data_IF_261923484507
#
_entry.id   IF_261923484507
#
_cell.length_a   1.000
_cell.length_b   1.000
_cell.length_c   1.000
_cell.angle_alpha   90.00
_cell.angle_beta   90.00
_cell.angle_gamma   90.00
#
_symmetry.space_group_name_H-M   'P 1'
#
loop_
_entity.id
_entity.type
_entity.pdbx_description
1 polymer ?
#
# COMPACT_ATOMS: atom_id res chain seq x y z
N UNK A 1 -9.89 -6.29 3.38
CA UNK A 1 -9.29 -4.79 2.83
C UNK A 1 -10.33 -4.70 2.00
N UNK A 2 -10.60 -3.23 1.40
CA UNK A 2 -11.56 -2.71 0.38
C UNK A 2 -11.53 -1.02 -0.14
N UNK A 3 -11.33 -1.24 -1.20
CA UNK A 3 -10.67 0.30 -1.63
C UNK A 3 -12.43 0.99 -1.31
N UNK A 4 -12.00 2.54 -0.85
CA UNK A 4 -13.00 3.14 -0.98
C UNK A 4 -13.47 4.45 -2.12
N UNK A 5 -12.62 4.53 -2.45
CA UNK A 5 -12.18 5.05 -3.65
C UNK A 5 -11.03 5.69 -4.08
N UNK A 6 -10.77 6.28 -5.57
CA UNK A 6 -9.41 7.06 -5.85
C UNK A 6 -9.84 7.74 -6.79
N UNK A 7 -9.43 8.75 -7.36
CA UNK A 7 -9.19 10.21 -8.13
C UNK A 7 -7.82 10.31 -8.46
N UNK A 8 -7.68 11.05 -9.28
CA UNK A 8 -6.40 11.70 -10.06
C UNK A 8 -6.58 13.01 -9.50
N UNK A 9 -5.39 13.88 -9.07
CA UNK A 9 -5.17 14.92 -8.34
C UNK A 9 -3.62 15.40 -8.11
N UNK A 10 -3.49 16.46 -9.24
CA UNK A 10 -2.02 16.79 -9.40
C UNK A 10 -0.91 16.11 -10.03
N UNK A 11 -1.39 15.17 -10.86
CA UNK A 11 -0.63 13.81 -11.72
C UNK A 11 -0.04 12.74 -10.60
N UNK A 12 -1.14 12.50 -9.28
CA UNK A 12 -0.82 11.23 -8.89
C UNK A 12 -2.46 10.78 -8.73
N UNK A 13 -2.70 9.19 -8.47
CA UNK A 13 -3.56 8.67 -7.77
C UNK A 13 -3.92 8.52 -6.60
N UNK A 14 -4.82 9.24 -5.80
CA UNK A 14 -5.34 9.39 -4.68
C UNK A 14 -6.12 8.56 -4.28
N UNK A 15 -5.93 7.50 -3.08
CA UNK A 15 -6.93 6.53 -2.98
C UNK A 15 -6.81 6.33 -1.37
N UNK A 16 -8.13 5.20 -1.32
CA UNK A 16 -8.78 5.44 0.40
C UNK A 16 -8.73 3.44 0.31
N UNK A 17 -7.81 3.10 1.15
CA UNK A 17 -8.22 1.93 1.08
C UNK A 17 -8.67 1.65 2.97
N UNK A 18 -9.89 0.85 3.18
CA UNK A 18 -10.09 0.57 4.70
C UNK A 18 -10.06 -0.37 4.65
N UNK A 19 -8.99 -1.06 5.90
CA UNK A 19 -8.43 -1.92 6.95
C UNK A 19 -10.00 -2.82 6.92
N UNK A 20 -9.24 -3.99 6.99
CA UNK A 20 -10.78 -5.36 7.69
C UNK A 20 -10.61 -5.46 8.84
N UNK A 21 -9.53 -5.14 9.38
CA UNK A 21 -9.44 -4.62 11.46
C UNK A 21 -8.60 -3.75 11.73
N UNK A 22 -8.75 -2.78 12.84
CA UNK A 22 -7.89 -1.82 12.99
C UNK A 22 -6.74 -2.43 13.97
N UNK A 23 -5.83 -1.55 13.52
CA UNK A 23 -4.30 -2.15 14.06
C UNK A 23 -3.64 -1.47 14.66
N UNK A 24 -2.26 -1.64 16.14
CA UNK A 24 -1.89 -1.32 16.78
C UNK A 24 -0.53 -0.11 15.87
N UNK A 25 -0.05 0.76 16.19
CA UNK A 25 1.26 1.35 16.36
C UNK A 25 1.91 0.40 15.56
N UNK A 26 2.52 -0.85 16.48
CA UNK A 26 3.19 -2.02 16.71
C UNK A 26 2.94 -2.45 15.01
N UNK A 27 1.94 -3.09 14.86
CA UNK A 27 1.55 -3.62 13.46
C UNK A 27 1.68 -2.71 12.44
N UNK A 28 1.10 -1.48 12.71
CA UNK A 28 1.65 -0.58 11.50
C UNK A 28 3.07 -0.28 11.06
N UNK A 29 3.86 -0.57 12.00
CA UNK A 29 5.15 -1.12 12.15
C UNK A 29 5.53 -2.23 11.45
N UNK A 30 5.01 -2.81 11.50
CA UNK A 30 5.50 -4.41 10.42
C UNK A 30 4.95 -4.44 9.43
N UNK A 31 3.72 -3.44 9.15
CA UNK A 31 3.50 -2.80 7.25
C UNK A 31 4.31 -2.61 7.08
N UNK A 32 5.25 -1.39 7.57
CA UNK A 32 6.51 -0.85 7.11
C UNK A 32 7.80 -1.14 6.90
N UNK A 33 7.83 -2.51 7.94
CA UNK A 33 8.68 -3.50 8.20
C UNK A 33 8.55 -4.24 6.93
N UNK A 34 7.61 -4.76 6.54
CA UNK A 34 7.08 -5.02 5.45
C UNK A 34 6.97 -4.79 3.98
N UNK A 35 6.62 -3.48 3.55
CA UNK A 35 7.01 -2.89 2.64
C UNK A 35 8.33 -2.38 2.03
N UNK A 36 9.32 -2.57 2.69
CA UNK A 36 11.06 -3.15 2.53
C UNK A 36 11.01 -3.92 1.87
N UNK A 37 10.22 -5.40 0.91
CA UNK A 37 10.14 -5.96 -0.17
C UNK A 37 9.93 -5.34 -1.33
N UNK A 38 8.57 -4.34 -0.88
CA UNK A 38 7.77 -3.63 -2.53
C UNK A 38 8.24 -2.17 -2.82
N UNK A 39 9.65 -1.68 -2.51
CA UNK A 39 9.76 -0.18 -2.37
C UNK A 39 11.74 -0.19 -2.57
N UNK A 40 11.80 0.57 -3.44
CA UNK A 40 13.20 1.24 -3.59
C UNK A 40 12.94 2.47 -3.57
N UNK A 41 14.59 3.34 -3.08
CA UNK A 41 15.04 4.40 -2.77
C UNK A 41 13.99 4.98 -1.63
N UNK A 42 14.19 4.28 -0.51
CA UNK A 42 12.48 4.20 0.70
C UNK A 42 13.02 5.47 1.72
N UNK A 43 11.72 6.50 1.52
CA UNK A 43 11.49 7.68 3.01
C UNK A 43 10.84 7.10 3.90
N UNK A 44 11.12 7.32 5.14
CA UNK A 44 9.79 7.01 6.07
C UNK A 44 9.12 8.17 6.53
N UNK A 45 8.27 8.63 6.94
CA UNK A 45 7.61 9.83 7.07
C UNK A 45 7.19 9.51 8.80
N UNK A 46 6.82 10.38 10.04
CA UNK A 46 6.19 10.30 10.86
C UNK A 46 5.62 11.47 11.18
N UNK A 47 4.83 11.55 11.38
CA UNK A 47 3.66 13.20 11.35
C UNK A 47 4.49 13.83 10.28
N UNK A 48 4.13 13.77 8.90
CA UNK A 48 4.39 14.21 7.81
C UNK A 48 6.50 14.46 7.94
N UNK A 49 6.79 14.81 9.04
CA UNK A 49 8.10 14.99 8.90
C UNK A 49 9.15 13.25 8.76
N UNK A 50 10.14 13.45 7.56
CA UNK A 50 10.92 12.55 7.13
C UNK A 50 12.26 12.13 7.84
N UNK A 51 11.75 10.54 8.80
CA UNK A 51 12.64 9.99 9.41
C UNK A 51 14.12 9.37 8.70
N UNK A 52 14.84 9.61 9.50
CA UNK A 52 16.54 9.27 8.92
C UNK A 52 16.32 8.06 9.92
N UNK A 53 16.33 6.58 8.87
CA UNK A 53 16.55 5.29 9.00
C UNK A 53 17.72 5.30 8.33
N UNK A 54 18.37 4.34 9.28
CA UNK A 54 19.74 3.43 9.37
C UNK A 54 19.49 1.56 8.62
N UNK A 55 18.53 1.19 9.02
CA UNK A 55 18.48 -0.46 8.99
C UNK A 55 16.97 -0.46 9.18
N UNK A 56 16.65 -1.36 8.04
CA UNK A 56 15.17 -1.93 8.26
C UNK A 56 14.42 -2.06 9.82
N UNK A 57 15.47 -2.36 10.80
CA UNK A 57 15.16 -2.97 11.85
C UNK A 57 14.67 -1.55 12.81
N UNK A 58 15.08 -0.56 12.27
CA UNK A 58 15.09 0.96 13.18
C UNK A 58 13.40 1.24 13.01
N UNK A 59 13.06 0.96 11.80
CA UNK A 59 11.62 0.70 11.22
C UNK A 59 10.81 0.41 13.00
N UNK A 60 11.09 -0.62 13.59
CA UNK A 60 10.03 -1.22 14.73
C UNK A 60 10.70 -0.44 16.22
N UNK A 61 11.22 0.19 15.81
CA UNK A 61 11.65 1.15 17.18
C UNK A 61 11.19 2.70 17.27
N UNK A 62 10.32 2.95 16.18
CA UNK A 62 9.87 4.12 16.22
C UNK A 62 8.58 4.61 17.32
N UNK A 63 8.93 5.40 17.77
CA UNK A 63 7.89 5.39 18.93
C UNK A 63 6.66 6.06 18.57
N UNK A 64 5.30 5.80 19.13
CA UNK A 64 4.34 6.39 19.02
C UNK A 64 3.62 7.31 18.24
N UNK A 65 3.05 8.04 17.61
CA UNK A 65 2.99 9.01 16.63
C UNK A 65 1.45 9.16 16.35
N UNK A 66 0.55 9.71 15.33
CA UNK A 66 -0.39 10.28 14.89
C UNK A 66 -0.98 9.17 13.52
N UNK A 67 0.45 9.38 12.85
CA UNK A 67 1.14 8.64 11.20
C UNK A 67 2.24 7.79 11.04
N UNK A 68 2.28 7.36 10.28
CA UNK A 68 3.22 6.83 10.27
C UNK A 68 3.16 6.23 7.95
N UNK A 69 3.88 6.85 7.44
CA UNK A 69 3.96 6.29 5.95
C UNK A 69 5.29 6.14 5.57
N UNK A 70 5.65 5.49 4.38
CA UNK A 70 6.40 4.88 3.46
C UNK A 70 6.34 5.53 1.82
N UNK A 71 6.91 5.99 1.36
CA UNK A 71 7.50 6.23 0.16
C UNK A 71 8.64 6.10 -0.50
N UNK A 72 8.73 5.71 -1.75
CA UNK A 72 9.90 5.46 -2.38
C UNK A 72 9.30 4.84 -3.73
N UNK A 73 10.15 4.02 -4.63
CA UNK A 73 9.97 3.71 -6.29
C UNK A 73 9.41 2.19 -6.03
N UNK A 74 7.42 1.91 -6.07
CA UNK A 74 7.26 0.47 -6.08
C UNK A 74 8.14 -0.77 -6.95
N UNK A 75 8.75 -1.47 -6.67
CA UNK A 75 9.50 -2.92 -7.37
C UNK A 75 7.92 -3.29 -8.15
N UNK A 76 6.66 -3.80 -7.49
CA UNK A 76 5.90 -3.83 -8.28
C UNK A 76 5.31 -2.73 -9.54
N UNK A 77 4.62 -1.76 -9.20
CA UNK A 77 4.39 -0.68 -10.19
C UNK A 77 5.56 0.13 -11.20
N UNK A 78 6.70 -0.15 -10.89
CA UNK A 78 8.07 0.63 -11.04
C UNK A 78 8.00 2.31 -11.19
N UNK A 79 7.07 2.73 -10.58
CA UNK A 79 7.01 4.44 -10.48
C UNK A 79 6.78 4.75 -8.74
N UNK A 80 7.07 5.94 -8.46
CA UNK A 80 6.70 6.75 -7.16
C UNK A 80 5.54 5.97 -6.70
N UNK A 81 5.40 6.34 -5.29
CA UNK A 81 4.15 5.59 -4.37
C UNK A 81 4.54 6.04 -3.32
N UNK A 82 3.23 5.93 -2.31
CA UNK A 82 3.70 6.26 -1.02
C UNK A 82 1.94 5.95 -0.19
N UNK A 83 2.53 5.26 1.04
CA UNK A 83 1.39 4.59 1.57
C UNK A 83 1.02 5.02 3.02
N UNK A 84 0.31 5.82 3.58
CA UNK A 84 0.22 6.32 4.99
C UNK A 84 -0.70 5.16 5.87
N UNK A 85 -0.31 5.36 6.99
CA UNK A 85 -1.47 4.46 8.23
C UNK A 85 -1.30 5.60 9.19
N UNK A 86 -2.72 5.49 10.21
CA UNK A 86 -2.85 6.33 11.19
C UNK A 86 -3.73 5.90 12.28
N UNK A 87 -2.85 6.56 13.21
CA UNK A 87 -3.55 5.63 14.75
C UNK A 87 -5.15 5.56 15.28
N UNK A 88 -5.69 6.42 14.69
CA UNK A 88 -6.72 6.61 14.70
C UNK A 88 -8.33 6.34 14.08
N UNK A 89 -7.95 5.95 13.01
CA UNK A 89 -8.69 5.59 12.03
C UNK A 89 -8.34 4.64 11.03
N UNK A 90 -9.91 3.53 10.76
CA UNK A 90 -9.46 2.08 10.20
C UNK A 90 -9.20 2.16 8.58
N UNK A 91 -8.78 3.57 8.36
CA UNK A 91 -7.78 3.55 6.36
C UNK A 91 -6.79 3.88 6.22
N UNK A 92 -6.22 3.21 5.65
CA UNK A 92 -4.95 4.00 4.88
C UNK A 92 -4.82 4.33 3.23
N UNK A 93 -4.50 5.66 3.32
CA UNK A 93 -4.27 6.19 1.81
C UNK A 93 -2.77 6.20 1.18
N UNK A 94 -3.10 5.83 0.21
CA UNK A 94 -1.86 5.54 -0.98
C UNK A 94 -1.97 6.44 -2.35
N UNK A 95 -0.85 7.20 -2.60
CA UNK A 95 -0.67 7.97 -3.46
C UNK A 95 0.42 7.38 -4.74
N UNK A 96 0.02 6.92 -5.66
CA UNK A 96 0.60 6.21 -6.61
C UNK A 96 0.73 7.77 -7.83
N UNK A 97 2.11 7.68 -8.46
CA UNK A 97 2.27 8.95 -9.55
C UNK A 97 1.95 8.15 -10.69
N UNK A 98 1.00 8.88 -11.38
CA UNK A 98 0.52 8.59 -12.68
C UNK A 98 2.17 9.33 -13.73
N UNK A 99 2.33 8.40 -14.01
CA UNK A 99 3.37 8.77 -15.56
C UNK A 99 2.94 8.23 -16.72
N UNK A 100 1.88 7.36 -16.86
CA UNK A 100 0.61 7.16 -17.99
C UNK A 100 0.03 7.52 -18.57
N UNK A 101 -0.70 7.47 -20.00
CA UNK A 101 -2.30 7.89 -19.55
C UNK A 101 -3.50 6.70 -19.55
N UNK A 102 -2.23 5.19 -19.14
CA UNK A 102 -3.17 4.33 -18.82
C UNK A 102 -3.51 4.24 -17.33
N UNK A 103 -2.17 5.25 -16.58
CA UNK A 103 -2.87 5.61 -15.02
C UNK A 103 -3.77 6.67 -14.58
N UNK A 104 -3.71 7.56 -15.50
CA UNK A 104 -4.90 8.87 -16.11
C UNK A 104 -6.00 7.88 -16.02
N UNK A 105 -6.24 7.09 -16.55
CA UNK A 105 -7.93 6.52 -16.94
C UNK A 105 -7.65 4.75 -16.53
N UNK A 106 -7.44 4.61 -15.37
CA UNK A 106 -7.62 3.47 -14.66
C UNK A 106 -8.93 4.08 -14.31
N UNK A 107 -9.74 3.07 -14.45
CA UNK A 107 -11.66 2.78 -13.91
C UNK A 107 -11.33 2.45 -12.12
N UNK A 108 -11.95 2.58 -11.52
CA UNK A 108 -12.04 1.99 -9.93
C UNK A 108 -11.70 0.35 -9.96
N UNK A 109 -12.12 -0.18 -11.05
CA UNK A 109 -12.00 -2.05 -10.93
C UNK A 109 -10.65 -2.20 -11.39
N UNK A 110 -10.03 -1.69 -11.98
CA UNK A 110 -8.79 -1.94 -12.73
C UNK A 110 -7.60 -1.38 -11.62
N UNK A 111 -8.02 -0.28 -10.98
CA UNK A 111 -7.21 0.38 -10.10
C UNK A 111 -6.93 -0.41 -8.85
N UNK A 112 -8.37 -0.96 -8.31
CA UNK A 112 -8.34 -2.18 -7.43
C UNK A 112 -7.89 -2.99 -7.63
N UNK A 113 -7.74 -4.00 -8.57
CA UNK A 113 -7.40 -5.09 -8.68
C UNK A 113 -5.66 -4.84 -9.31
N UNK A 114 -5.22 -3.82 -9.34
CA UNK A 114 -3.64 -3.76 -9.23
C UNK A 114 -3.22 -3.88 -8.10
N UNK A 115 -3.64 -2.57 -6.89
CA UNK A 115 -3.75 -1.93 -6.08
C UNK A 115 -3.50 -2.80 -4.62
N UNK A 116 -4.64 -3.64 -4.72
CA UNK A 116 -5.32 -3.76 -3.60
C UNK A 116 -4.54 -5.30 -3.18
N UNK A 117 -4.01 -6.22 -4.27
CA UNK A 117 -3.07 -7.33 -4.50
C UNK A 117 -2.11 -6.81 -3.37
N UNK A 118 -1.01 -5.75 -3.25
CA UNK A 118 0.39 -5.23 -2.36
C UNK A 118 -0.48 -4.63 -1.18
N UNK A 119 -2.02 -4.43 -1.07
CA UNK A 119 -2.37 -3.24 0.42
C UNK A 119 -2.37 -4.17 1.28
N UNK A 120 -3.28 -5.55 0.69
CA UNK A 120 -3.82 -6.92 1.30
C UNK A 120 -2.20 -7.44 1.85
N UNK A 121 -1.40 -7.62 0.90
CA UNK A 121 0.14 -8.36 1.53
C UNK A 121 0.43 -7.59 2.99
N UNK A 122 0.47 -6.18 3.05
CA UNK A 122 0.90 -4.92 3.91
C UNK A 122 -0.19 -5.57 4.96
N UNK A 123 -1.69 -5.68 4.47
CA UNK A 123 -2.46 -6.35 5.97
C UNK A 123 -1.95 -7.30 6.58
N UNK A 124 -2.26 -8.45 5.61
CA UNK A 124 -1.23 -9.94 6.21
C UNK A 124 -0.28 -9.33 6.95
N UNK A 125 0.81 -8.94 6.69
CA UNK A 125 2.05 -8.47 7.09
C UNK A 125 1.60 -7.64 8.92
N UNK A 126 0.55 -7.08 9.20
CA UNK A 126 0.39 -6.28 10.24
C UNK A 126 -0.38 -7.12 11.32
N UNK A 127 -0.45 -8.41 10.84
CA UNK A 127 -0.78 -9.79 11.68
C UNK A 127 0.20 -10.99 12.37
N UNK A 128 1.15 -10.62 11.26
CA UNK A 128 2.44 -11.65 11.61
C UNK A 128 2.61 -11.65 12.93
N UNK A 129 3.70 -12.45 13.19
CA UNK A 129 4.65 -12.56 14.55
C UNK A 129 5.54 -11.14 14.26
N UNK A 130 5.43 -10.32 15.31
CA UNK A 130 6.70 -9.64 15.01
C UNK A 130 7.78 -9.82 14.73
N UNK A 131 8.31 -9.11 13.83
CA UNK A 131 9.92 -9.18 13.16
C UNK A 131 10.57 -8.41 14.20
N UNK A 132 11.31 -9.51 14.83
CA UNK A 132 12.63 -8.94 15.58
C UNK A 132 13.64 -8.36 15.32
N UNK A 133 13.95 -6.99 15.89
CA UNK A 133 15.40 -6.52 15.46
C UNK A 133 16.31 -7.09 15.52
N UNK A 134 17.28 -7.16 14.25
CA UNK A 134 18.11 -8.24 14.66
C UNK A 134 19.27 -7.56 15.52
N UNK A 135 19.33 -8.98 16.63
CA UNK A 135 20.77 -8.15 17.78
C UNK A 135 21.79 -7.78 17.36
N UNK A 136 22.31 -6.47 17.02
CA UNK A 136 23.69 -6.09 16.16
C UNK A 136 25.01 -6.65 17.08
N UNK A 137 25.64 -7.01 16.55
CA UNK A 137 27.06 -8.15 17.07
C UNK A 137 27.75 -7.60 17.81
N UNK A 138 27.31 -6.63 19.22
CA UNK A 138 28.31 -6.72 20.04
C UNK A 138 29.82 -7.31 19.83
N UNK A 139 30.66 -6.80 19.59
CA UNK A 139 31.69 -7.70 19.41
C UNK A 139 32.66 -8.25 21.01
N UNK A 140 31.78 -8.91 21.50
CA UNK A 140 32.82 -9.87 22.62
C UNK A 140 33.20 -10.53 22.60
N UNK A 141 34.98 -10.89 22.79
CA UNK A 141 36.20 -11.64 22.18
C UNK A 141 36.16 -12.01 23.47
N UNK A 142 35.03 -13.47 23.14
CA UNK A 142 35.49 -14.75 24.53
C UNK A 142 36.66 -15.49 24.19
N UNK A 143 37.20 -16.25 24.80
CA UNK A 143 38.59 -16.58 24.49
C UNK A 143 38.11 -18.29 23.82
N UNK A 144 38.92 -18.18 22.78
CA UNK A 144 38.80 -19.57 22.09
C UNK A 144 39.80 -20.90 23.00
N UNK A 145 38.88 -21.72 23.88
CA UNK A 145 39.65 -22.91 24.71
C UNK A 145 39.78 -24.49 23.63
N UNK A 146 40.48 -24.43 22.80
CA UNK A 146 40.35 -25.66 22.23
C UNK A 146 41.63 -27.04 23.29
N UNK A 147 40.97 -28.17 23.32
CA UNK A 147 41.69 -29.19 23.21
C UNK A 147 40.87 -30.11 22.81
N UNK A 148 41.88 -31.28 22.40
CA UNK A 148 41.29 -33.08 21.74
C UNK A 148 41.03 -33.66 22.81
N UNK A 149 40.98 -34.79 22.89
CA UNK A 149 41.10 -36.11 21.94
C UNK A 149 39.80 -37.29 21.85
N UNK A 150 40.12 -37.98 20.96
CA UNK A 150 39.00 -39.20 20.75
C UNK A 150 40.39 -40.35 21.41
N UNK A 151 40.23 -41.40 21.11
CA UNK A 151 38.69 -42.39 20.97
C UNK A 151 37.87 -43.56 21.78
N UNK A 152 37.33 -44.75 21.70
CA UNK A 152 37.34 -45.73 21.27
C UNK A 152 36.05 -46.79 21.57
N UNK A 153 35.40 -47.43 20.96
CA UNK A 153 35.00 -48.79 21.25
C UNK A 153 33.69 -49.06 21.66
N UNK A 154 32.91 -50.33 21.00
CA UNK A 154 32.81 -51.50 20.50
C UNK A 154 31.43 -52.14 20.44
N UNK A 155 30.75 -52.38 19.27
CA UNK A 155 29.84 -53.33 19.40
C UNK A 155 28.65 -53.25 20.26
N UNK A 156 27.50 -54.37 20.04
CA UNK A 156 26.84 -54.99 19.46
C UNK A 156 25.21 -54.62 19.19
N UNK A 157 25.21 -55.61 18.05
CA UNK A 157 23.47 -55.98 17.38
C UNK A 157 23.29 -57.30 17.75
N UNK A 158 21.98 -58.12 17.32
CA UNK A 158 21.30 -57.89 16.53
C UNK A 158 19.48 -57.43 16.70
N UNK A 159 18.50 -57.86 16.72
CA UNK A 159 18.36 -58.64 15.72
C UNK A 159 16.60 -58.24 14.65
N UNK A 160 15.67 -59.02 14.42
CA UNK A 160 14.57 -58.09 13.38
C UNK A 160 13.27 -59.36 13.28
N UNK A 161 12.27 -59.06 12.95
CA UNK A 161 11.21 -59.70 12.56
C UNK A 161 9.70 -58.41 12.21
N UNK A 162 8.67 -58.76 11.11
CA UNK A 162 8.79 -59.12 9.94
C UNK A 162 7.50 -58.31 8.89
N UNK A 163 7.93 -57.88 8.06
CA UNK A 163 7.11 -58.37 6.83
C UNK A 163 5.61 -58.35 6.73
N UNK A 164 4.94 -57.42 5.85
CA UNK A 164 3.60 -57.50 5.23
C UNK A 164 3.67 -55.92 4.79
N UNK A 165 3.54 -55.35 3.03
CA UNK A 165 3.14 -55.84 1.79
C UNK A 165 1.73 -55.31 1.75
N UNK A 166 1.99 -54.73 -0.29
CA UNK A 166 0.68 -54.06 -0.72
C UNK A 166 1.06 -52.49 -0.79
N UNK A 167 0.53 -52.30 -1.93
CA UNK A 167 0.81 -51.31 -2.74
C UNK A 167 -0.18 -50.73 -3.23
N UNK A 168 0.16 -49.36 -4.34
CA UNK A 168 -1.14 -49.50 -5.15
C UNK A 168 -1.87 -47.73 -4.18
N UNK A 169 -2.42 -46.74 -4.67
CA UNK A 169 -2.41 -46.18 -5.55
C UNK A 169 -2.19 -44.48 -5.91
N UNK A 170 -1.02 -44.31 -6.83
CA UNK A 170 -1.46 -42.11 -6.95
C UNK A 170 -2.65 -41.91 -7.71
N UNK A 171 -3.02 -40.92 -7.91
CA UNK A 171 -4.12 -40.52 -8.50
C UNK A 171 -3.37 -38.94 -8.98
N UNK A 172 -3.18 -38.58 -10.11
CA UNK A 172 -2.90 -37.28 -10.52
C UNK A 172 -3.77 -37.07 -11.59
N UNK A 173 -4.76 -35.97 -12.01
CA UNK A 173 -5.60 -35.82 -12.76
C UNK A 173 -4.62 -34.76 -13.78
N UNK A 174 -3.94 -35.22 -15.21
CA UNK A 174 -3.44 -34.89 -15.92
C UNK A 174 -4.57 -34.38 -17.16
N UNK A 175 -5.96 -33.64 -17.42
CA UNK A 175 -6.36 -33.70 -18.99
C UNK A 175 -5.50 -33.52 -20.19
N UNK A 176 -5.24 -34.31 -21.17
CA UNK A 176 -4.63 -34.01 -22.31
C UNK A 176 -5.86 -33.44 -24.00
N UNK A 177 -5.29 -33.15 -24.67
CA UNK A 177 -6.24 -32.81 -26.16
C UNK A 177 -5.73 -33.76 -27.14
N UNK A 178 -6.64 -33.43 -28.64
CA UNK A 178 -7.23 -33.84 -29.52
C UNK A 178 -8.30 -35.06 -29.70
N UNK A 179 -8.91 -34.96 -30.68
CA UNK A 179 -9.31 -33.72 -31.67
C UNK A 179 -9.90 -34.51 -33.12
N UNK A 180 -10.21 -32.92 -33.84
CA UNK A 180 -10.94 -32.94 -35.28
C UNK A 180 -12.56 -34.04 -35.67
N UNK A 181 -13.05 -33.80 -36.31
CA UNK A 181 -13.23 -33.25 -37.79
C UNK A 181 -14.20 -32.29 -38.08
N UNK A 182 -14.49 -31.65 -39.41
CA UNK A 182 -15.19 -30.58 -39.58
C UNK A 182 -16.41 -31.14 -40.31
N UNK A 183 -17.41 -30.42 -41.00
CA UNK A 183 -18.43 -30.50 -42.04
C UNK A 183 -18.92 -28.96 -42.04
N UNK A 184 -19.37 -28.84 -43.04
CA UNK A 184 -19.97 -27.66 -43.72
C UNK A 184 -20.99 -27.07 -43.85
N UNK A 185 -21.83 -25.53 -43.66
CA UNK A 185 -22.27 -24.72 -44.11
C UNK A 185 -23.19 -23.53 -43.64
N UNK A 186 -24.12 -22.57 -43.96
CA UNK A 186 -23.88 -22.10 -45.27
C UNK A 186 -24.67 -20.64 -45.48
N UNK A 187 -24.02 -19.54 -45.12
CA UNK A 187 -25.03 -18.35 -45.81
C UNK A 187 -25.89 -17.97 -44.00
N UNK A 188 -26.90 -17.03 -43.72
CA UNK A 188 -26.75 -15.69 -45.10
C UNK A 188 -27.18 -14.38 -44.13
N UNK A 189 -26.43 -13.02 -44.92
CA UNK A 189 -27.31 -11.80 -44.64
C UNK A 189 -27.29 -11.10 -43.27
N UNK A 190 -26.44 -10.22 -43.25
CA UNK A 190 -27.09 -8.54 -43.20
C UNK A 190 -27.22 -8.04 -44.81
N UNK A 191 -28.32 -7.21 -44.54
CA UNK A 191 -28.07 -5.75 -44.04
C UNK A 191 -29.56 -5.27 -43.09
N UNK A 192 -30.15 -3.82 -43.09
CA UNK A 192 -29.82 -2.47 -43.31
C UNK A 192 -29.59 -1.83 -42.40
N UNK A 193 -29.07 -0.69 -42.45
CA UNK A 193 -29.15 0.42 -41.59
C UNK A 193 -30.24 1.64 -42.59
N UNK A 194 -30.96 2.60 -41.69
CA UNK A 194 -31.63 3.75 -41.87
C UNK A 194 -30.46 5.09 -42.11
N UNK A 195 -30.57 5.50 -42.99
CA UNK A 195 -30.40 7.05 -42.44
C UNK A 195 -31.76 7.67 -43.52
N UNK A 196 -31.96 9.07 -42.73
CA UNK A 196 -31.25 10.12 -41.90
C UNK A 196 -31.56 10.84 -40.48
N UNK A 197 -31.42 11.48 -40.66
CA UNK A 197 -31.53 13.29 -40.74
C UNK A 197 -30.31 13.91 -40.00
N UNK A 198 -30.41 14.73 -40.34
CA UNK A 198 -28.86 16.19 -40.54
C UNK A 198 -29.45 17.49 -40.76
N UNK A 199 -29.96 18.25 -40.11
CA UNK A 199 -30.09 19.84 -40.12
C UNK A 199 -28.30 20.40 -40.56
N UNK A 200 -27.70 21.29 -41.52
CA UNK A 200 -26.47 21.83 -41.28
C UNK A 200 -26.66 23.16 -41.91
N UNK A 201 -25.74 23.88 -40.84
CA UNK A 201 -25.47 24.81 -41.50
C UNK A 201 -24.36 25.48 -40.40
N UNK A 202 -23.79 26.81 -40.09
CA UNK A 202 -22.82 26.89 -41.22
C UNK A 202 -21.44 26.62 -40.13
N UNK A 203 -20.11 27.05 -40.83
CA UNK A 203 -19.09 27.09 -39.72
C UNK A 203 -18.16 28.81 -40.13
N UNK A 204 -17.76 28.90 -39.41
CA UNK A 204 -16.99 30.38 -39.33
C UNK A 204 -15.60 29.79 -39.37
N UNK A 205 -14.70 30.72 -39.89
CA UNK A 205 -13.13 30.66 -39.86
C UNK A 205 -12.35 30.87 -38.26
N UNK A 206 -11.26 30.54 -38.56
CA UNK A 206 -10.09 30.39 -37.41
C UNK A 206 -10.04 31.75 -36.57
N UNK A 207 -10.02 31.91 -35.51
CA UNK A 207 -8.83 33.01 -34.52
C UNK A 207 -8.79 32.53 -33.92
N UNK A 208 -7.26 33.28 -33.99
CA UNK A 208 -5.80 32.91 -32.84
C UNK A 208 -4.99 34.29 -33.28
N UNK A 209 -4.55 34.34 -31.93
CA UNK A 209 -4.84 33.92 -30.70
C UNK A 209 -4.72 35.72 -29.80
N UNK A 210 -6.16 35.96 -29.32
CA UNK A 210 -5.89 37.34 -28.54
C UNK A 210 -5.40 36.97 -27.29
N UNK A 211 -3.70 38.04 -26.72
CA UNK A 211 -2.97 37.91 -26.08
C UNK A 211 -3.82 38.94 -24.83
N UNK A 212 -4.95 38.12 -23.63
CA UNK A 212 -5.16 38.73 -22.54
C UNK A 212 -4.38 38.67 -21.32
N UNK A 213 -3.44 39.77 -21.15
CA UNK A 213 -2.85 39.80 -19.43
C UNK A 213 -3.55 40.19 -18.42
N UNK A 214 -4.53 39.62 -18.11
CA UNK A 214 -5.51 39.60 -16.91
C UNK A 214 -4.50 40.21 -15.74
N UNK A 215 -4.93 41.72 -15.39
CA UNK A 215 -4.19 42.16 -14.13
C UNK A 215 -4.30 41.56 -13.07
N UNK A 216 -3.50 41.81 -12.07
CA UNK A 216 -3.27 41.06 -10.67
C UNK A 216 -4.46 41.81 -10.04
N UNK A 217 -5.16 41.23 -9.87
CA UNK A 217 -6.13 41.92 -8.35
C UNK A 217 -6.11 41.51 -7.30
N UNK A 218 -5.33 42.28 -6.34
CA UNK A 218 -4.77 42.51 -5.24
C UNK A 218 -5.44 41.81 -4.17
N UNK A 219 -5.05 40.45 -3.24
CA UNK A 219 -6.09 39.98 -2.82
C UNK A 219 -6.07 41.29 -0.83
N UNK A 220 -7.31 41.17 -0.35
CA UNK A 220 -7.75 41.86 0.88
C UNK A 220 -6.79 41.63 1.81
N UNK A 221 -6.00 42.70 2.58
CA UNK A 221 -5.42 41.91 3.80
C UNK A 221 -6.68 42.07 4.38
N UNK A 222 -6.89 41.00 5.02
CA UNK A 222 -8.08 40.47 6.37
C UNK A 222 -6.86 40.71 7.37
N UNK A 223 -7.24 41.64 8.25
CA UNK A 223 -6.68 42.16 9.54
C UNK A 223 -6.43 41.08 10.86
N UNK A 224 -5.68 40.59 11.09
CA UNK A 224 -5.21 39.82 12.40
C UNK A 224 -6.21 39.88 13.53
N UNK A 225 -7.01 38.76 13.71
CA UNK A 225 -8.31 39.08 14.97
C UNK A 225 -6.92 39.55 16.10
N UNK A 226 -7.51 40.25 16.48
CA UNK A 226 -7.35 40.91 18.00
C UNK A 226 -7.06 40.38 19.28
N UNK A 227 -6.80 39.57 20.14
CA UNK A 227 -6.67 38.55 21.53
C UNK A 227 -7.74 39.23 22.20
N UNK A 228 -8.95 38.36 22.54
CA UNK A 228 -9.76 38.51 23.44
C UNK A 228 -9.54 39.28 24.33
N UNK A 229 -9.82 40.40 25.10
CA UNK A 229 -9.56 40.88 26.59
C UNK A 229 -10.52 39.98 27.59
N UNK A 230 -9.49 40.00 28.95
CA UNK A 230 -10.58 39.19 29.98
C UNK A 230 -11.90 39.86 30.60
N UNK A 231 -12.26 38.87 29.99
CA UNK A 231 -14.17 39.62 30.64
C UNK A 231 -14.27 40.24 31.89
N UNK A 232 -14.29 41.36 32.83
CA UNK A 232 -14.42 41.73 33.61
C UNK A 232 -15.48 40.94 34.14
N UNK A 233 -15.56 40.03 35.49
CA UNK A 233 -15.83 39.41 36.16
C UNK A 233 -17.35 40.18 36.94
N UNK A 234 -18.30 40.27 37.14
CA UNK A 234 -19.56 41.07 38.10
C UNK A 234 -18.64 40.55 39.79
N UNK A 235 -18.40 41.20 40.89
CA UNK A 235 -18.25 40.94 41.99
C UNK A 235 -19.49 40.19 42.71
N UNK A 236 -18.72 38.84 43.53
CA UNK A 236 -19.89 37.76 43.76
C UNK A 236 -20.03 37.99 45.03
N UNK A 237 -21.75 38.53 45.75
CA UNK A 237 -22.26 38.54 47.06
C UNK A 237 -21.50 37.46 47.85
N UNK A 238 -21.21 38.38 49.20
CA UNK A 238 -20.45 37.66 50.44
C UNK A 238 -21.71 36.93 50.92
N UNK A 239 -21.65 35.78 51.22
CA UNK A 239 -22.95 35.17 52.31
C UNK A 239 -22.97 35.83 53.32
N UNK A 240 -24.21 36.48 54.01
CA UNK A 240 -24.43 36.80 55.13
C UNK A 240 -24.22 35.79 56.49
N UNK A 241 -22.97 36.58 57.79
CA UNK A 241 -22.45 35.76 58.60
C UNK A 241 -23.71 35.45 59.67
N UNK A 242 -23.87 34.65 60.03
CA UNK A 242 -24.33 33.89 61.37
C UNK A 242 -25.52 33.10 60.89
#
# INVERSE_FOLDING_TARGET
MYLEGQHVDSGWIRSTFTLTHRVSWQQMLQAIYAAFDYFTEIVIFVDEKSQRIKSRDDVLTIPESSSIAIAGISTVFKVPMSIFFYTQVQFSNVRLKCVSEELYSLDYERYNKMVCPLMNALELAMFRKPAKPSRGHKGSKGPRRSKTDKPAHTASSPVASKIADTGQQTQASTVSHAGARAHSNRGSSAPQRPTADRPAQPAHGPQAPTRAVSPILSSPIQSSPTPPQPSVVPPIPLPPGR
#
